data_IF_104278062197
#
_entry.id   IF_104278062197
#
_cell.length_a   1.000
_cell.length_b   1.000
_cell.length_c   1.000
_cell.angle_alpha   90.00
_cell.angle_beta   90.00
_cell.angle_gamma   90.00
#
_symmetry.space_group_name_H-M   'P 1'
#
loop_
_entity.id
_entity.type
_entity.pdbx_description
1 polymer ?
#
# COMPACT_ATOMS: atom_id res chain seq x y z
N UNK A 1 -80.83 42.34 -19.13
CA UNK A 1 -79.27 43.73 -19.45
C UNK A 1 -78.64 43.12 -18.60
N UNK A 2 -77.39 42.19 -18.26
CA UNK A 2 -76.80 42.37 -17.27
C UNK A 2 -75.30 41.65 -17.45
N UNK A 3 -74.40 42.46 -17.75
CA UNK A 3 -72.91 42.01 -18.48
C UNK A 3 -72.37 41.14 -17.50
N UNK A 4 -71.79 39.71 -17.76
CA UNK A 4 -71.23 38.97 -16.92
C UNK A 4 -69.49 39.33 -17.05
N UNK A 5 -69.22 39.85 -15.86
CA UNK A 5 -67.58 39.88 -16.08
C UNK A 5 -66.78 38.43 -15.55
N UNK A 6 -65.89 37.97 -16.64
CA UNK A 6 -64.87 36.88 -17.03
C UNK A 6 -63.49 37.40 -16.20
N UNK A 7 -63.43 37.07 -14.88
CA UNK A 7 -62.25 36.90 -14.22
C UNK A 7 -61.35 35.86 -14.76
N UNK A 8 -60.50 36.45 -15.26
CA UNK A 8 -58.98 35.35 -15.88
C UNK A 8 -58.19 35.38 -14.55
N UNK A 9 -58.79 34.29 -14.40
CA UNK A 9 -56.88 34.07 -13.00
C UNK A 9 -55.75 33.37 -13.86
N UNK A 10 -54.92 34.34 -13.91
CA UNK A 10 -53.21 34.04 -13.79
C UNK A 10 -52.83 33.09 -12.94
N UNK A 11 -52.18 31.66 -13.21
CA UNK A 11 -51.97 31.03 -12.46
C UNK A 11 -50.26 31.46 -12.44
N UNK A 12 -49.62 31.81 -11.64
CA UNK A 12 -48.60 32.37 -11.08
C UNK A 12 -47.36 30.99 -11.15
N UNK A 13 -46.93 30.69 -12.06
CA UNK A 13 -45.45 29.63 -11.55
C UNK A 13 -44.33 30.34 -11.13
N UNK A 14 -44.89 29.73 -9.97
CA UNK A 14 -43.55 29.56 -9.00
C UNK A 14 -42.29 29.06 -9.10
N UNK A 15 -41.34 29.60 -9.99
CA UNK A 15 -39.93 29.29 -10.56
C UNK A 15 -39.45 29.08 -9.20
N UNK A 16 -38.57 27.46 -8.76
CA UNK A 16 -38.37 27.38 -7.72
C UNK A 16 -37.03 27.67 -7.99
N UNK A 17 -36.28 28.49 -7.75
CA UNK A 17 -35.10 28.71 -7.98
C UNK A 17 -34.29 28.13 -6.50
N UNK A 18 -33.72 27.06 -7.63
CA UNK A 18 -32.61 26.19 -6.72
C UNK A 18 -31.30 27.26 -7.08
N UNK A 19 -30.17 27.17 -5.10
CA UNK A 19 -29.73 28.23 -5.24
C UNK A 19 -28.27 27.87 -6.12
N UNK A 20 -27.96 29.16 -6.62
CA UNK A 20 -27.03 29.19 -7.81
C UNK A 20 -25.75 28.27 -7.02
N UNK A 21 -24.87 27.82 -7.07
CA UNK A 21 -23.74 26.95 -6.90
C UNK A 21 -22.55 28.17 -7.10
N UNK A 22 -21.84 28.01 -6.22
CA UNK A 22 -20.64 28.70 -6.10
C UNK A 22 -19.85 28.78 -7.24
N UNK A 23 -19.88 29.63 -7.75
CA UNK A 23 -18.42 29.77 -9.08
C UNK A 23 -17.33 28.45 -8.90
N UNK A 24 -16.71 28.25 -8.01
CA UNK A 24 -15.39 27.46 -7.75
C UNK A 24 -16.62 25.78 -7.97
N UNK A 25 -17.56 25.44 -7.33
CA UNK A 25 -17.82 24.33 -7.37
C UNK A 25 -18.92 24.18 -8.54
N UNK A 26 -19.34 25.10 -9.70
CA UNK A 26 -19.51 25.00 -10.77
C UNK A 26 -18.57 24.31 -11.89
N UNK A 27 -17.45 25.20 -11.60
CA UNK A 27 -16.20 24.48 -12.11
C UNK A 27 -15.62 22.98 -11.50
N UNK A 28 -16.39 22.18 -10.81
CA UNK A 28 -15.99 21.01 -10.39
C UNK A 28 -15.48 20.73 -8.76
N UNK A 29 -15.11 21.85 -8.53
CA UNK A 29 -14.31 21.84 -6.95
C UNK A 29 -15.27 22.48 -5.67
N UNK A 30 -15.97 21.56 -5.40
CA UNK A 30 -16.66 22.01 -4.04
C UNK A 30 -15.71 21.87 -2.76
N UNK A 31 -15.65 23.17 -2.56
CA UNK A 31 -14.99 23.54 -0.96
C UNK A 31 -15.94 22.81 0.25
N UNK A 32 -17.09 23.42 0.03
CA UNK A 32 -18.12 22.97 1.20
C UNK A 32 -18.31 22.02 1.39
N UNK A 33 -18.41 21.04 0.46
CA UNK A 33 -18.30 19.28 0.30
C UNK A 33 -17.05 19.06 1.02
N UNK A 34 -15.53 19.66 0.66
CA UNK A 34 -14.80 19.02 0.86
C UNK A 34 -14.53 19.51 2.91
N UNK A 35 -15.13 20.47 3.24
CA UNK A 35 -14.58 20.82 4.95
C UNK A 35 -16.02 19.69 5.22
N UNK A 36 -16.73 19.59 5.03
CA UNK A 36 -17.74 18.49 5.65
C UNK A 36 -17.52 17.33 5.57
N UNK A 37 -16.72 16.62 4.68
CA UNK A 37 -15.88 15.55 4.25
C UNK A 37 -14.86 15.01 5.54
N UNK A 38 -14.25 16.33 5.34
CA UNK A 38 -12.84 16.33 6.60
C UNK A 38 -13.63 16.68 8.14
N UNK A 39 -14.54 17.09 8.20
CA UNK A 39 -15.13 17.26 9.51
C UNK A 39 -15.91 15.93 9.94
N UNK A 40 -16.06 14.81 9.33
CA UNK A 40 -16.72 13.66 9.30
C UNK A 40 -15.75 12.15 9.85
N UNK A 41 -15.01 12.84 9.11
CA UNK A 41 -13.42 11.75 9.22
C UNK A 41 -12.80 11.58 11.14
N UNK A 42 -12.84 13.34 11.27
CA UNK A 42 -11.47 13.33 12.49
C UNK A 42 -11.48 12.39 13.49
N UNK A 43 -12.79 11.81 13.52
CA UNK A 43 -12.93 10.85 14.84
C UNK A 43 -11.78 9.12 14.69
N UNK A 44 -11.68 8.81 13.20
CA UNK A 44 -11.42 7.75 12.25
C UNK A 44 -9.42 8.28 12.86
N UNK A 45 -8.94 9.69 12.50
CA UNK A 45 -7.42 10.28 12.25
C UNK A 45 -7.40 9.95 13.81
N UNK A 46 -7.93 10.89 14.56
CA UNK A 46 -7.55 10.72 16.04
C UNK A 46 -7.70 9.38 16.62
N UNK A 47 -8.37 8.66 15.92
CA UNK A 47 -8.40 7.29 16.74
C UNK A 47 -7.02 6.38 16.71
N UNK A 48 -6.02 7.16 15.52
CA UNK A 48 -4.74 6.83 15.87
C UNK A 48 -3.65 7.31 16.23
N UNK A 49 -4.26 8.50 16.99
CA UNK A 49 -3.12 9.58 18.01
C UNK A 49 -2.77 8.80 18.96
N UNK A 50 -1.87 8.77 19.37
CA UNK A 50 -0.78 8.37 21.08
C UNK A 50 -0.57 10.41 21.56
N UNK A 51 -0.14 9.97 22.81
CA UNK A 51 0.41 11.30 23.08
C UNK A 51 1.28 12.21 22.84
N UNK A 52 2.19 11.32 21.63
CA UNK A 52 2.97 12.06 20.77
C UNK A 52 2.96 12.98 19.86
N UNK A 53 1.24 13.07 19.48
CA UNK A 53 0.74 14.12 18.37
C UNK A 53 0.01 15.23 19.40
N UNK A 54 0.43 16.26 19.26
CA UNK A 54 0.11 17.28 20.00
C UNK A 54 -0.36 18.70 19.34
N UNK A 55 -0.84 18.51 17.63
CA UNK A 55 -1.06 19.06 17.10
C UNK A 55 -3.09 18.50 17.15
N UNK A 56 -3.27 19.77 16.42
CA UNK A 56 -4.75 19.66 16.13
C UNK A 56 -5.29 19.34 14.38
N UNK A 57 -5.89 18.15 14.19
CA UNK A 57 -6.23 18.13 13.04
C UNK A 57 -6.94 19.32 12.17
N UNK A 58 -5.89 19.27 10.77
CA UNK A 58 -6.13 20.60 9.85
C UNK A 58 -5.65 21.00 10.53
N UNK A 59 -4.80 21.41 11.20
CA UNK A 59 -3.47 22.57 10.93
C UNK A 59 -3.15 22.37 9.62
N UNK A 60 -1.90 23.42 9.66
CA UNK A 60 -0.66 23.48 8.40
C UNK A 60 -0.16 22.36 8.09
N UNK A 61 0.49 21.98 9.75
CA UNK A 61 1.62 20.86 9.80
C UNK A 61 1.01 20.06 10.85
N UNK A 62 1.29 18.55 11.16
CA UNK A 62 1.34 17.89 12.12
C UNK A 62 2.33 18.37 13.11
N UNK A 63 1.89 18.18 14.21
CA UNK A 63 3.18 18.11 15.40
C UNK A 63 3.28 16.70 16.13
N UNK A 64 4.27 16.59 16.19
CA UNK A 64 4.76 15.25 16.28
C UNK A 64 6.00 15.09 17.51
N UNK A 65 5.57 14.94 18.71
CA UNK A 65 7.15 14.85 19.90
C UNK A 65 7.34 13.24 19.80
N UNK A 66 8.95 13.25 19.41
CA UNK A 66 9.31 11.81 19.29
C UNK A 66 9.87 11.60 20.32
N UNK A 67 9.30 9.65 21.08
CA UNK A 67 9.96 9.43 22.09
C UNK A 67 11.27 8.85 21.65
N UNK A 68 12.28 9.03 21.95
CA UNK A 68 13.57 8.17 21.93
C UNK A 68 14.43 7.72 23.25
N UNK A 69 13.38 7.41 23.80
CA UNK A 69 13.90 6.43 24.91
C UNK A 69 14.62 5.49 24.53
N UNK A 70 15.63 5.23 25.08
CA UNK A 70 16.49 3.80 25.17
C UNK A 70 17.18 3.74 23.25
N UNK A 71 17.41 4.39 22.99
CA UNK A 71 17.85 4.79 21.48
C UNK A 71 19.45 5.46 21.90
N UNK A 72 20.46 5.52 21.57
CA UNK A 72 21.50 6.00 21.77
C UNK A 72 22.22 6.89 20.45
N UNK A 73 22.04 6.55 19.45
CA UNK A 73 21.48 7.64 18.07
C UNK A 73 20.22 7.30 17.07
N UNK A 74 19.31 8.32 17.26
CA UNK A 74 17.93 7.76 16.76
C UNK A 74 18.07 8.56 15.43
N UNK A 75 17.78 7.78 14.29
CA UNK A 75 17.95 8.35 12.98
C UNK A 75 16.83 8.45 12.36
N UNK A 76 16.15 9.38 11.46
CA UNK A 76 14.67 9.21 11.22
C UNK A 76 14.70 8.55 9.84
N UNK A 77 14.02 7.02 9.52
CA UNK A 77 13.45 6.47 8.43
C UNK A 77 12.27 6.97 7.74
N UNK A 78 12.54 7.51 6.28
CA UNK A 78 11.38 8.00 5.68
C UNK A 78 11.31 7.31 4.20
N UNK A 79 10.02 7.15 3.94
CA UNK A 79 9.32 6.64 2.53
C UNK A 79 8.57 6.98 1.69
N UNK A 80 8.17 6.92 0.86
CA UNK A 80 7.00 7.21 -0.16
C UNK A 80 6.23 6.69 -1.07
N UNK A 81 4.86 6.03 -1.23
CA UNK A 81 4.71 5.36 -2.06
C UNK A 81 3.34 5.56 -2.66
N UNK A 82 3.17 4.91 -3.38
CA UNK A 82 1.38 4.80 -3.98
C UNK A 82 0.82 3.76 -3.95
N UNK A 83 -0.36 3.60 -4.77
CA UNK A 83 -1.02 2.09 -4.78
C UNK A 83 -1.09 1.48 -5.87
N UNK A 84 -0.41 2.72 -7.02
CA UNK A 84 -1.01 2.50 -8.35
C UNK A 84 -1.92 2.01 -8.98
N UNK A 85 -1.59 0.68 -10.38
CA UNK A 85 -3.40 0.58 -11.41
C UNK A 85 -3.88 -0.43 -10.34
N UNK A 86 -3.33 -1.02 -9.08
CA UNK A 86 -4.69 -1.41 -8.48
C UNK A 86 -5.77 -0.63 -8.35
N UNK A 87 -5.51 0.81 -8.21
CA UNK A 87 -7.05 1.42 -8.09
C UNK A 87 -7.91 1.25 -9.05
N UNK A 88 -7.45 0.72 -10.12
CA UNK A 88 -8.62 0.53 -11.45
C UNK A 88 -9.32 -0.56 -10.48
N UNK A 89 -8.90 -1.53 -10.39
CA UNK A 89 -9.93 -2.64 -9.44
C UNK A 89 -10.19 -2.63 -8.16
N UNK A 90 -9.75 -1.27 -7.70
CA UNK A 90 -11.08 -0.76 -6.68
C UNK A 90 -12.00 0.05 -6.97
N UNK A 91 -11.99 0.61 -8.14
CA UNK A 91 -12.51 1.55 -8.90
C UNK A 91 -13.85 0.42 -9.49
N UNK A 92 -13.49 -0.59 -10.40
CA UNK A 92 -14.39 -1.48 -10.68
C UNK A 92 -14.92 -2.30 -9.46
N UNK A 93 -14.54 -2.69 -8.09
CA UNK A 93 -15.31 -3.43 -7.38
C UNK A 93 -15.61 -2.63 -6.12
N UNK A 94 -15.84 -1.10 -6.27
CA UNK A 94 -15.95 -0.76 -5.21
C UNK A 94 -15.42 -0.41 -3.94
N UNK A 95 -14.56 -1.78 -3.45
CA UNK A 95 -13.58 -1.81 -2.62
C UNK A 95 -12.68 -0.59 -2.19
N UNK A 96 -12.80 0.33 -1.62
CA UNK A 96 -11.64 1.43 -1.50
C UNK A 96 -11.02 1.35 -0.53
N UNK A 97 -11.18 0.75 1.29
CA UNK A 97 -11.04 0.40 1.85
C UNK A 97 -9.94 -0.09 2.41
N UNK A 98 -9.75 -1.08 1.60
CA UNK A 98 -8.87 -1.76 1.49
C UNK A 98 -7.30 -1.58 0.30
N UNK A 99 -7.82 -0.67 -0.40
CA UNK A 99 -6.52 -0.03 -1.12
C UNK A 99 -5.85 1.39 -0.28
N UNK A 100 -6.14 1.90 0.59
CA UNK A 100 -5.82 2.11 2.18
C UNK A 100 -4.95 1.26 2.93
N UNK A 101 -5.53 0.79 3.31
CA UNK A 101 -4.91 -0.30 3.83
C UNK A 101 -3.43 -1.19 3.50
N UNK A 102 -3.31 -1.11 1.76
CA UNK A 102 -2.47 -1.60 1.08
C UNK A 102 -1.68 -0.22 1.11
N UNK A 103 -1.96 1.05 1.03
CA UNK A 103 -0.65 2.04 0.93
C UNK A 103 -0.10 2.30 2.48
N UNK A 104 -0.49 2.05 3.15
CA UNK A 104 -0.09 2.42 5.04
C UNK A 104 0.61 1.34 4.78
N UNK A 105 0.21 -0.08 4.70
CA UNK A 105 1.21 -1.43 4.74
C UNK A 105 2.40 -1.30 3.86
N UNK A 106 2.53 -0.65 2.92
CA UNK A 106 3.36 -0.91 1.88
C UNK A 106 4.73 0.22 2.13
N UNK A 107 4.14 1.06 2.60
CA UNK A 107 4.99 2.54 3.34
C UNK A 107 5.76 1.64 4.77
N UNK A 108 5.13 1.39 5.18
CA UNK A 108 5.43 0.62 6.80
C UNK A 108 6.37 -0.63 6.33
N UNK A 109 6.39 -1.61 4.98
CA UNK A 109 7.50 -2.62 5.15
C UNK A 109 8.73 -1.91 4.38
N UNK A 110 8.41 -0.65 3.72
CA UNK A 110 9.61 -0.01 3.31
C UNK A 110 10.99 0.13 4.36
N UNK A 111 10.37 0.54 5.70
CA UNK A 111 11.30 1.29 6.39
C UNK A 111 11.23 -0.26 7.36
N UNK A 112 10.34 -1.06 7.78
CA UNK A 112 10.88 -1.99 8.71
C UNK A 112 11.93 -2.74 7.82
N UNK A 113 12.56 -2.79 6.55
CA UNK A 113 13.67 -3.54 5.90
C UNK A 113 14.74 -2.74 6.80
N UNK A 114 14.78 -1.43 7.12
CA UNK A 114 15.88 -0.69 7.57
C UNK A 114 15.69 -1.13 8.84
N UNK A 115 14.97 -2.01 9.79
CA UNK A 115 14.96 -2.01 11.14
C UNK A 115 13.99 -1.21 11.81
N UNK A 116 13.28 0.03 11.01
CA UNK A 116 13.25 1.48 11.55
C UNK A 116 11.38 0.81 12.08
N UNK A 117 11.01 1.37 13.38
CA UNK A 117 9.64 1.59 14.24
C UNK A 117 8.91 2.29 12.80
N UNK A 118 7.64 3.02 12.72
CA UNK A 118 7.01 3.70 12.52
C UNK A 118 6.33 4.61 13.26
N UNK A 119 6.78 6.30 13.13
CA UNK A 119 5.98 7.20 14.32
C UNK A 119 4.82 7.66 13.79
N UNK A 120 4.96 7.79 12.21
CA UNK A 120 3.69 8.78 11.85
C UNK A 120 3.09 8.62 9.96
N UNK A 121 2.35 9.16 9.68
CA UNK A 121 1.67 8.75 8.03
C UNK A 121 1.41 10.28 7.95
N UNK A 122 1.49 10.58 6.68
CA UNK A 122 0.73 11.59 6.14
C UNK A 122 0.30 10.99 4.37
N UNK A 123 -0.89 11.29 4.20
CA UNK A 123 -1.45 10.89 2.68
C UNK A 123 -1.46 12.11 1.74
N UNK A 124 -1.63 11.87 0.51
CA UNK A 124 -2.42 12.62 -0.25
C UNK A 124 -3.54 11.76 -1.08
N UNK A 125 -4.15 12.75 -1.34
CA UNK A 125 -5.71 12.30 -2.36
C UNK A 125 -5.97 12.99 -3.19
N UNK A 126 -5.51 13.04 -4.61
CA UNK A 126 -5.71 13.18 -5.79
C UNK A 126 -6.96 12.71 -6.18
N UNK A 127 -7.82 13.79 -6.60
CA UNK A 127 -9.13 13.22 -7.25
C UNK A 127 -10.13 13.67 -8.42
N UNK A 128 -10.68 13.28 -9.12
CA UNK A 128 -11.46 14.23 -10.21
C UNK A 128 -12.25 15.00 -9.37
N UNK A 129 -12.99 14.24 -8.37
CA UNK A 129 -13.88 14.91 -7.44
C UNK A 129 -14.15 14.22 -6.60
N UNK A 130 -14.10 14.97 -4.97
CA UNK A 130 -14.46 14.40 -3.38
C UNK A 130 -15.69 13.84 -3.80
N UNK A 131 -15.55 12.03 -3.60
CA UNK A 131 -16.79 11.77 -3.32
C UNK A 131 -16.89 10.87 -1.83
N UNK A 132 -17.75 11.40 -0.93
CA UNK A 132 -17.79 11.57 0.27
C UNK A 132 -17.64 10.23 1.17
N UNK A 133 -18.26 9.11 0.27
CA UNK A 133 -18.45 7.34 0.52
C UNK A 133 -17.47 6.73 0.58
N UNK A 134 -16.53 7.16 -1.04
CA UNK A 134 -15.55 6.65 -1.15
C UNK A 134 -13.91 7.16 -0.08
N UNK A 135 -14.06 8.60 -0.34
CA UNK A 135 -13.05 9.21 1.19
C UNK A 135 -12.68 8.69 2.16
N UNK A 136 -14.00 8.34 2.62
CA UNK A 136 -14.53 7.68 4.44
C UNK A 136 -13.68 6.33 3.95
N UNK A 137 -13.95 5.75 3.27
CA UNK A 137 -14.10 4.12 2.90
C UNK A 137 -12.42 4.20 3.35
N UNK A 138 -11.50 5.07 2.46
CA UNK A 138 -9.93 5.49 1.98
C UNK A 138 -9.45 5.62 3.62
N UNK A 139 -9.97 6.51 4.12
CA UNK A 139 -9.64 7.05 5.85
C UNK A 139 -9.67 5.54 6.59
N UNK A 140 -11.05 4.93 6.83
CA UNK A 140 -10.84 3.86 6.86
C UNK A 140 -9.52 2.79 7.30
N UNK A 141 -9.41 2.69 5.86
CA UNK A 141 -8.50 1.71 5.54
C UNK A 141 -7.15 2.44 5.61
N UNK A 142 -6.62 3.71 5.68
CA UNK A 142 -5.36 4.26 6.52
C UNK A 142 -5.33 4.30 8.00
N UNK A 143 -6.46 4.37 8.70
CA UNK A 143 -6.38 4.38 9.91
C UNK A 143 -6.52 2.48 10.58
N UNK A 144 -7.33 2.25 10.33
CA UNK A 144 -7.43 0.25 10.40
C UNK A 144 -5.74 0.17 10.25
N UNK A 145 -5.04 0.56 9.16
CA UNK A 145 -3.38 0.16 9.09
C UNK A 145 -2.51 0.69 10.22
N UNK A 146 -2.67 1.84 10.13
CA UNK A 146 -2.37 2.86 10.68
C UNK A 146 -1.94 2.44 12.56
N UNK A 147 -3.29 2.18 12.68
CA UNK A 147 -3.45 1.60 14.15
C UNK A 147 -3.07 0.19 14.64
N UNK A 148 -2.97 -0.66 13.34
CA UNK A 148 -2.40 -2.13 13.45
C UNK A 148 -1.17 -1.92 13.88
N UNK A 149 -0.42 -0.61 13.45
CA UNK A 149 1.45 -0.50 13.11
C UNK A 149 1.60 0.06 14.44
N UNK A 150 0.54 1.21 15.26
CA UNK A 150 1.10 1.99 16.32
C UNK A 150 1.44 3.19 15.37
N UNK A 151 1.05 4.30 14.12
CA UNK A 151 1.68 4.56 13.70
C UNK A 151 0.63 5.90 13.28
N UNK A 152 0.88 6.88 13.87
CA UNK A 152 -0.47 8.48 13.71
C UNK A 152 -0.44 8.70 12.00
N UNK A 153 -1.81 9.10 11.89
CA UNK A 153 -1.88 9.92 10.55
C UNK A 153 -1.83 11.00 11.39
N UNK A 154 -0.73 12.81 10.80
CA UNK A 154 -1.13 13.44 11.66
C UNK A 154 -1.08 14.68 10.68
N UNK A 155 -1.32 14.59 9.81
CA UNK A 155 -1.77 15.45 8.17
C UNK A 155 -1.64 14.48 6.58
N UNK A 156 -2.27 15.36 6.23
CA UNK A 156 -2.47 14.81 4.89
C UNK A 156 -2.67 15.85 3.88
N UNK A 157 -3.14 15.73 2.09
CA UNK A 157 -3.82 16.76 1.56
C UNK A 157 -4.66 16.06 0.63
N UNK A 158 -5.57 16.54 0.35
CA UNK A 158 -6.92 15.99 -0.66
C UNK A 158 -7.38 16.96 -1.76
N UNK A 159 -6.91 17.09 -2.73
CA UNK A 159 -7.26 17.64 -4.15
C UNK A 159 -8.18 17.35 -4.99
N UNK A 160 -9.15 18.02 -5.10
CA UNK A 160 -10.03 17.94 -6.18
C UNK A 160 -9.33 18.36 -8.08
N UNK A 161 -9.33 17.84 -8.54
CA UNK A 161 -8.55 18.02 -9.89
C UNK A 161 -9.37 17.66 -11.30
N UNK A 162 -10.23 18.22 -10.85
CA UNK A 162 -11.00 18.11 -12.46
C UNK A 162 -10.27 18.04 -13.89
N UNK A 163 -10.50 17.26 -14.78
CA UNK A 163 -9.48 17.39 -16.33
C UNK A 163 -8.17 16.14 -16.25
N UNK A 164 -7.45 16.34 -14.72
CA UNK A 164 -6.36 15.27 -14.54
C UNK A 164 -6.76 13.90 -14.43
N UNK A 165 -8.32 13.53 -13.25
CA UNK A 165 -8.11 12.20 -13.71
C UNK A 165 -9.57 11.80 -14.02
N UNK A 166 -10.01 10.93 -14.51
CA UNK A 166 -11.47 10.22 -14.97
C UNK A 166 -12.48 10.47 -13.71
N UNK A 167 -13.47 11.05 -14.27
CA UNK A 167 -14.58 10.53 -13.00
C UNK A 167 -14.79 9.40 -12.60
N UNK A 168 -14.67 9.51 -11.23
CA UNK A 168 -15.07 8.41 -10.48
C UNK A 168 -13.04 7.80 -9.93
N UNK A 169 -12.36 8.69 -10.68
CA UNK A 169 -11.15 8.41 -10.26
C UNK A 169 -10.28 9.42 -9.25
N UNK A 170 -9.11 8.19 -8.99
CA UNK A 170 -8.48 8.82 -7.71
C UNK A 170 -6.84 8.29 -8.06
N UNK A 171 -6.18 9.07 -7.47
CA UNK A 171 -4.70 8.81 -6.81
C UNK A 171 -4.06 8.89 -5.43
N UNK A 172 -3.22 7.81 -4.69
CA UNK A 172 -2.73 7.87 -3.20
C UNK A 172 -1.73 7.67 -3.65
N UNK A 173 -1.31 8.81 -2.64
CA UNK A 173 0.40 8.54 -2.08
C UNK A 173 0.06 8.72 -0.83
N UNK A 174 1.32 8.25 0.02
CA UNK A 174 1.59 7.63 1.57
C UNK A 174 2.98 8.45 2.01
N UNK A 175 3.73 8.96 2.79
CA UNK A 175 4.77 9.30 3.43
C UNK A 175 4.45 8.66 4.52
N UNK A 176 5.63 7.80 4.83
CA UNK A 176 5.49 7.35 6.51
C UNK A 176 7.35 7.77 6.70
N UNK A 177 7.16 8.23 8.11
CA UNK A 177 8.23 8.77 9.01
C UNK A 177 8.39 7.47 9.78
N UNK A 178 9.71 6.80 10.35
CA UNK A 178 10.26 6.38 11.48
C UNK A 178 11.32 6.38 11.55
N UNK A 179 11.80 5.40 12.88
CA UNK A 179 12.86 5.47 13.71
C UNK A 179 13.73 4.65 13.93
N UNK A 180 15.12 4.51 13.86
CA UNK A 180 15.84 3.05 14.27
C UNK A 180 16.78 4.19 14.72
N UNK A 181 17.34 3.23 16.12
CA UNK A 181 18.85 3.71 16.44
C UNK A 181 19.95 3.23 15.69
N UNK A 182 21.11 4.05 15.12
CA UNK A 182 21.66 3.65 13.87
C UNK A 182 22.30 2.68 14.62
N UNK A 183 22.99 2.36 15.41
CA UNK A 183 23.44 1.10 15.59
C UNK A 183 22.82 -0.31 15.20
N UNK A 184 21.58 -0.62 15.07
CA UNK A 184 20.46 -1.07 14.73
C UNK A 184 20.11 -1.37 13.92
N UNK A 185 20.37 -0.36 12.70
CA UNK A 185 20.04 -0.58 11.23
C UNK A 185 20.47 -1.89 10.58
N UNK A 186 19.49 -1.85 9.62
CA UNK A 186 19.94 -3.38 9.16
C UNK A 186 20.17 -2.66 7.75
N UNK A 187 21.43 -2.73 7.12
CA UNK A 187 22.00 -2.61 5.82
C UNK A 187 22.27 -3.42 4.45
N UNK A 188 22.20 -4.76 5.04
CA UNK A 188 23.23 -5.99 4.37
C UNK A 188 24.44 -5.66 4.63
N UNK A 189 25.23 -4.77 5.39
CA UNK A 189 26.90 -5.00 5.24
C UNK A 189 27.32 -6.23 5.97
N UNK A 190 26.80 -6.86 6.42
CA UNK A 190 26.62 -8.37 7.62
C UNK A 190 26.68 -9.56 6.77
N UNK A 191 25.90 -9.18 5.64
CA UNK A 191 25.47 -10.49 4.57
C UNK A 191 27.26 -11.02 4.24
N UNK A 192 27.19 -12.71 4.24
CA UNK A 192 28.48 -13.10 3.90
C UNK A 192 28.06 -14.21 3.01
N UNK A 193 29.02 -15.06 2.32
CA UNK A 193 28.52 -16.36 1.79
C UNK A 193 28.26 -17.03 3.20
N UNK A 194 27.46 -18.22 2.63
CA UNK A 194 26.91 -18.88 3.90
C UNK A 194 25.93 -19.06 4.27
N UNK A 195 25.52 -17.40 3.96
CA UNK A 195 24.09 -17.02 5.01
C UNK A 195 23.47 -17.65 4.06
N UNK A 196 22.19 -17.68 4.95
CA UNK A 196 21.00 -18.70 4.60
C UNK A 196 19.68 -17.49 3.92
N UNK A 197 19.04 -17.30 3.23
CA UNK A 197 17.57 -16.10 2.93
C UNK A 197 16.36 -17.90 3.14
N UNK A 198 15.55 -16.70 3.66
CA UNK A 198 14.18 -17.05 4.67
C UNK A 198 13.16 -15.72 3.77
N UNK A 199 12.29 -17.00 2.78
CA UNK A 199 10.99 -16.31 2.29
C UNK A 199 9.95 -16.23 3.13
N UNK A 200 9.54 -14.83 3.55
CA UNK A 200 7.92 -14.56 4.27
C UNK A 200 7.29 -14.78 2.46
N UNK A 201 5.89 -15.39 2.76
CA UNK A 201 4.85 -15.65 2.06
C UNK A 201 4.53 -14.30 1.74
N UNK A 202 3.88 -13.88 0.53
CA UNK A 202 2.60 -13.64 0.03
C UNK A 202 1.66 -13.50 0.43
N UNK A 203 0.31 -12.60 0.05
CA UNK A 203 -0.78 -13.13 0.22
C UNK A 203 -1.67 -12.96 -1.58
N UNK A 204 -0.59 -12.62 -2.08
CA UNK A 204 -1.29 -12.38 -3.40
C UNK A 204 -0.33 -11.05 -4.34
N UNK A 205 -0.76 -10.80 -5.24
CA UNK A 205 0.16 -9.67 -6.04
C UNK A 205 0.71 -8.64 -4.82
N UNK A 206 0.22 -8.33 -4.15
CA UNK A 206 0.25 -6.91 -3.15
C UNK A 206 -0.28 -5.41 -3.97
N UNK A 207 0.59 -4.63 -4.10
CA UNK A 207 0.50 -3.27 -4.95
C UNK A 207 1.48 -3.39 -6.35
N UNK A 208 2.15 -4.25 -6.73
CA UNK A 208 2.46 -4.22 -8.01
C UNK A 208 2.52 -5.07 -9.03
N UNK A 209 3.17 -4.55 -10.29
CA UNK A 209 2.66 -5.85 -11.49
C UNK A 209 1.08 -5.65 -11.98
N UNK A 210 0.26 -5.06 -11.39
CA UNK A 210 -1.62 -4.49 -11.65
C UNK A 210 -1.77 -4.05 -13.30
N UNK A 211 -0.57 -3.74 -13.94
CA UNK A 211 -0.64 -3.03 -15.23
C UNK A 211 -0.68 -4.11 -16.34
N UNK A 212 0.28 -5.48 -15.85
CA UNK A 212 0.34 -6.78 -16.73
C UNK A 212 -1.12 -7.54 -16.20
N UNK A 213 -1.30 -7.75 -15.00
CA UNK A 213 -2.37 -8.53 -14.36
C UNK A 213 -3.54 -7.93 -14.96
N UNK A 214 -3.91 -6.78 -14.82
CA UNK A 214 -5.08 -6.23 -15.68
C UNK A 214 -5.34 -6.79 -17.23
N UNK A 215 -3.88 -6.13 -18.40
CA UNK A 215 -3.83 -6.59 -19.11
C UNK A 215 -4.36 -8.21 -19.56
N UNK A 216 -3.39 -8.77 -19.19
CA UNK A 216 -3.87 -9.97 -18.96
C UNK A 216 -5.18 -10.92 -18.83
N UNK A 217 -5.33 -10.51 -17.37
CA UNK A 217 -6.66 -11.68 -17.05
C UNK A 217 -7.89 -11.04 -17.34
N UNK A 218 -7.96 -9.49 -18.24
CA UNK A 218 -9.29 -8.42 -18.54
C UNK A 218 -9.30 -8.75 -20.12
N UNK A 219 -7.91 -8.04 -20.69
CA UNK A 219 -8.11 -7.62 -22.49
C UNK A 219 -7.93 -9.45 -22.96
N UNK A 220 -6.74 -10.20 -21.99
CA UNK A 220 -6.63 -11.24 -23.29
C UNK A 220 -7.10 -12.61 -23.31
N UNK A 221 -7.03 -12.89 -22.07
CA UNK A 221 -7.73 -14.25 -20.96
C UNK A 221 -9.99 -13.55 -20.93
N UNK A 222 -10.24 -12.46 -21.39
CA UNK A 222 -11.37 -11.96 -21.08
C UNK A 222 -12.27 -11.91 -19.86
N UNK A 223 -11.91 -12.87 -18.82
CA UNK A 223 -12.19 -12.56 -17.26
C UNK A 223 -13.23 -11.38 -17.12
N UNK A 224 -14.15 -11.93 -15.87
CA UNK A 224 -14.83 -10.82 -15.38
C UNK A 224 -14.17 -10.55 -13.95
N UNK A 225 -14.31 -9.84 -13.23
CA UNK A 225 -14.31 -9.62 -11.82
C UNK A 225 -14.70 -10.61 -10.83
N UNK A 226 -15.85 -11.07 -11.83
CA UNK A 226 -16.83 -11.86 -10.50
C UNK A 226 -16.55 -13.66 -10.95
N UNK A 227 -15.35 -14.17 -12.43
CA UNK A 227 -15.05 -15.12 -12.88
C UNK A 227 -14.17 -15.83 -11.13
N UNK A 228 -13.94 -17.52 -11.37
CA UNK A 228 -13.30 -18.16 -10.33
C UNK A 228 -12.20 -18.50 -11.30
N UNK A 229 -11.19 -18.79 -10.60
CA UNK A 229 -9.96 -19.26 -11.16
C UNK A 229 -9.53 -20.59 -10.67
N UNK A 230 -9.23 -21.78 -11.24
CA UNK A 230 -8.31 -22.85 -10.53
C UNK A 230 -7.94 -22.51 -9.32
N UNK A 231 -7.47 -23.20 -8.32
CA UNK A 231 -6.53 -22.95 -7.33
C UNK A 231 -6.53 -21.50 -6.56
N UNK A 232 -7.27 -20.60 -7.38
CA UNK A 232 -8.15 -19.60 -6.29
C UNK A 232 -8.67 -19.63 -5.53
N UNK A 233 -8.51 -18.92 -4.35
CA UNK A 233 -9.68 -18.95 -3.52
C UNK A 233 -10.60 -17.76 -3.52
N UNK A 234 -12.09 -17.54 -3.91
CA UNK A 234 -12.53 -16.70 -4.73
C UNK A 234 -13.06 -16.39 -5.62
N UNK A 235 -13.01 -15.20 -5.88
CA UNK A 235 -13.53 -14.39 -7.67
C UNK A 235 -12.17 -13.84 -7.06
N UNK A 236 -11.62 -13.62 -9.36
CA UNK A 236 -10.50 -13.01 -9.79
C UNK A 236 -10.42 -11.33 -8.81
N UNK A 237 -11.75 -10.60 -8.99
CA UNK A 237 -12.24 -9.08 -8.07
C UNK A 237 -11.53 -9.40 -6.81
N UNK A 238 -11.72 -10.54 -5.87
CA UNK A 238 -11.41 -10.83 -4.46
C UNK A 238 -9.70 -11.04 -4.43
N UNK A 239 -9.29 -11.81 -5.45
CA UNK A 239 -7.87 -12.25 -5.47
C UNK A 239 -7.39 -11.13 -5.49
N UNK A 240 -7.25 -10.00 -6.78
CA UNK A 240 -6.82 -8.64 -6.72
C UNK A 240 -6.87 -8.11 -5.78
N UNK A 241 -8.05 -7.73 -5.17
CA UNK A 241 -8.03 -6.81 -3.74
C UNK A 241 -7.93 -7.22 -2.49
N UNK A 242 -7.26 -8.35 -2.59
CA UNK A 242 -6.00 -8.61 -1.29
C UNK A 242 -5.12 -7.32 -0.78
N UNK A 243 -5.71 -7.53 0.66
CA UNK A 243 -4.88 -6.37 1.10
C UNK A 243 -3.27 -6.10 1.50
N UNK A 244 -2.48 -5.82 1.11
CA UNK A 244 -0.86 -5.99 1.16
C UNK A 244 -0.42 -6.47 2.15
N UNK A 245 0.06 -7.25 2.42
CA UNK A 245 0.63 -8.02 4.03
C UNK A 245 1.49 -7.42 4.85
N UNK A 246 1.04 -6.47 5.66
CA UNK A 246 2.28 -5.92 6.65
C UNK A 246 3.32 -7.14 7.26
N UNK A 247 4.48 -6.93 7.19
CA UNK A 247 5.42 -7.99 7.81
C UNK A 247 6.40 -6.99 9.05
N UNK A 248 5.64 -5.99 9.56
CA UNK A 248 6.58 -4.92 10.46
C UNK A 248 6.18 -6.18 11.53
N UNK A 249 5.01 -6.64 12.10
CA UNK A 249 4.84 -6.73 13.65
C UNK A 249 5.63 -8.36 13.50
N UNK A 250 5.77 -9.38 12.77
CA UNK A 250 6.65 -10.63 12.67
C UNK A 250 7.88 -10.20 12.72
N UNK A 251 8.66 -8.91 11.95
CA UNK A 251 9.59 -8.51 12.47
C UNK A 251 10.29 -7.58 13.60
N UNK A 252 9.42 -7.12 14.15
CA UNK A 252 9.51 -6.40 15.37
C UNK A 252 9.55 -7.12 16.34
N UNK A 253 9.55 -8.89 16.24
CA UNK A 253 10.16 -10.02 17.18
C UNK A 253 11.17 -10.29 16.84
N UNK A 254 11.78 -9.98 16.39
CA UNK A 254 13.47 -10.95 15.93
C UNK A 254 14.18 -10.08 16.68
N UNK A 255 14.67 -10.72 17.76
CA UNK A 255 16.23 -10.26 18.21
C UNK A 255 17.22 -9.28 17.37
N UNK A 256 17.23 -8.30 18.04
CA UNK A 256 18.91 -7.56 17.21
C UNK A 256 19.71 -8.37 16.96
N UNK A 257 20.42 -7.78 16.29
CA UNK A 257 21.61 -9.07 15.24
C UNK A 257 21.06 -9.98 14.50
N UNK A 258 20.46 -10.39 14.28
CA UNK A 258 19.99 -12.14 13.97
C UNK A 258 19.84 -11.47 12.55
N UNK A 259 19.58 -10.85 12.19
CA UNK A 259 19.01 -10.51 11.00
C UNK A 259 20.34 -9.20 10.57
N UNK A 260 20.55 -9.88 9.46
CA UNK A 260 21.90 -9.17 8.54
C UNK A 260 21.36 -8.29 7.04
N UNK A 261 20.07 -8.71 6.60
CA UNK A 261 19.60 -7.98 5.69
C UNK A 261 18.42 -8.18 5.45
N UNK A 262 17.41 -7.39 4.86
CA UNK A 262 16.31 -7.47 4.64
C UNK A 262 15.47 -7.00 3.63
N UNK A 263 14.93 -7.59 2.41
CA UNK A 263 14.19 -7.20 1.31
C UNK A 263 12.76 -7.30 1.04
N UNK A 264 11.96 -5.97 0.82
CA UNK A 264 10.60 -6.08 0.51
C UNK A 264 10.90 -6.35 -0.90
N UNK A 265 9.83 -7.07 -1.36
CA UNK A 265 9.57 -7.71 -2.84
C UNK A 265 8.03 -7.05 -3.19
N UNK A 266 8.29 -5.59 -4.20
CA UNK A 266 7.75 -4.88 -4.66
C UNK A 266 8.05 -4.90 -6.25
N UNK A 267 7.73 -3.76 -6.74
CA UNK A 267 7.94 -3.62 -8.49
C UNK A 267 9.72 -4.09 -8.58
N UNK A 268 9.93 -4.76 -9.55
CA UNK A 268 11.11 -5.14 -9.98
C UNK A 268 11.49 -6.64 -9.51
N UNK A 269 10.28 -7.22 -8.60
CA UNK A 269 10.00 -8.55 -8.10
C UNK A 269 11.25 -9.14 -7.31
N UNK A 270 11.90 -10.42 -7.12
CA UNK A 270 12.91 -10.68 -6.33
C UNK A 270 13.98 -10.14 -7.27
N UNK A 271 14.50 -9.87 -8.31
CA UNK A 271 15.36 -9.70 -9.54
C UNK A 271 16.39 -8.41 -8.92
N UNK A 272 14.96 -7.43 -8.86
CA UNK A 272 15.55 -5.92 -8.77
C UNK A 272 15.78 -5.36 -7.36
N UNK A 273 14.48 -5.93 -6.67
CA UNK A 273 14.66 -5.34 -5.49
C UNK A 273 15.92 -6.33 -4.53
N UNK A 274 16.23 -7.50 -4.42
CA UNK A 274 17.16 -8.30 -3.23
C UNK A 274 18.32 -7.64 -3.16
N UNK A 275 18.81 -7.33 -4.80
CA UNK A 275 20.33 -6.72 -4.79
C UNK A 275 20.79 -5.72 -3.68
N UNK A 276 19.24 -5.23 -3.84
CA UNK A 276 19.80 -3.70 -2.90
C UNK A 276 20.35 -3.55 -1.70
N UNK A 277 20.42 -5.15 -1.10
CA UNK A 277 21.03 -4.92 0.36
C UNK A 277 21.72 -6.12 0.50
N UNK A 278 22.29 -6.22 -1.14
CA UNK A 278 23.36 -7.28 -1.12
C UNK A 278 24.69 -6.87 -1.40
N UNK A 279 25.52 -6.77 -0.26
CA UNK A 279 27.25 -6.91 -0.79
C UNK A 279 27.71 -7.18 -2.21
N UNK A 280 28.31 -6.09 -3.05
CA UNK A 280 29.04 -6.42 -4.12
C UNK A 280 29.99 -7.63 -4.21
N UNK A 281 30.09 -8.28 -3.29
CA UNK A 281 30.90 -9.55 -3.45
C UNK A 281 29.95 -10.74 -3.24
N UNK A 282 28.99 -10.64 -3.23
CA UNK A 282 27.82 -11.94 -2.74
C UNK A 282 26.93 -11.76 -3.88
N UNK A 283 26.26 -13.07 -4.17
CA UNK A 283 25.03 -13.11 -4.63
C UNK A 283 23.89 -13.97 -4.28
N UNK A 284 23.09 -13.67 -3.78
CA UNK A 284 22.05 -14.49 -3.49
C UNK A 284 21.43 -15.63 -4.34
N UNK A 285 21.61 -17.43 -4.57
CA UNK A 285 20.89 -18.15 -5.45
C UNK A 285 19.61 -18.72 -4.53
N UNK A 286 18.99 -18.23 -5.06
CA UNK A 286 17.32 -18.35 -5.17
C UNK A 286 16.42 -19.88 -5.63
N UNK A 287 16.28 -20.96 -4.97
CA UNK A 287 15.52 -22.19 -5.47
C UNK A 287 13.85 -21.94 -5.56
N UNK A 288 13.43 -21.22 -6.79
CA UNK A 288 12.11 -21.21 -7.01
C UNK A 288 11.10 -22.51 -6.76
N UNK A 289 12.01 -23.47 -6.40
CA UNK A 289 10.95 -24.70 -6.05
C UNK A 289 11.09 -24.49 -4.57
N UNK A 290 12.08 -23.94 -3.55
CA UNK A 290 11.50 -24.31 -2.33
C UNK A 290 10.10 -23.68 -1.80
N UNK A 291 9.21 -22.88 -2.55
CA UNK A 291 7.79 -22.36 -2.08
C UNK A 291 6.90 -22.63 -3.22
N UNK A 292 6.00 -22.96 -3.23
CA UNK A 292 4.29 -23.05 -3.62
C UNK A 292 4.02 -21.40 -4.41
N UNK A 293 4.42 -21.23 -5.47
CA UNK A 293 3.83 -19.74 -6.14
C UNK A 293 2.01 -20.02 -6.48
N UNK A 294 1.93 -18.79 -5.97
CA UNK A 294 0.25 -18.73 -5.75
C UNK A 294 -0.30 -19.04 -7.20
N UNK A 295 -1.29 -19.45 -7.15
CA UNK A 295 -2.27 -19.77 -8.54
C UNK A 295 -2.37 -18.97 -9.63
N UNK A 296 -2.88 -17.70 -9.09
CA UNK A 296 -3.03 -16.36 -9.58
C UNK A 296 -1.55 -16.03 -10.64
N UNK A 297 -0.49 -16.30 -10.19
CA UNK A 297 1.03 -15.98 -10.63
C UNK A 297 0.81 -16.62 -11.85
N UNK A 298 0.30 -18.12 -11.92
CA UNK A 298 0.53 -18.93 -12.84
C UNK A 298 -0.09 -18.89 -13.66
N UNK A 299 -1.62 -18.48 -13.70
CA UNK A 299 -2.65 -17.81 -14.26
C UNK A 299 -2.16 -16.55 -15.28
N UNK A 300 -1.37 -15.26 -14.96
CA UNK A 300 -1.02 -14.56 -15.59
C UNK A 300 -0.18 -14.77 -16.27
N UNK A 301 1.13 -15.64 -16.30
CA UNK A 301 2.29 -16.46 -16.77
C UNK A 301 1.55 -16.97 -18.16
N UNK A 302 0.56 -18.23 -18.32
CA UNK A 302 0.08 -18.95 -19.28
C UNK A 302 -0.88 -18.04 -19.95
N UNK A 303 -1.64 -17.27 -19.26
CA UNK A 303 -2.71 -16.66 -19.90
C UNK A 303 -1.88 -16.00 -21.16
N UNK A 304 -0.96 -14.61 -20.76
CA UNK A 304 -0.03 -13.39 -20.66
C UNK A 304 0.60 -14.02 -21.92
N UNK A 305 1.28 -15.39 -21.73
CA UNK A 305 2.35 -16.33 -22.39
C UNK A 305 3.61 -15.67 -21.90
N UNK A 306 3.34 -15.09 -20.46
CA UNK A 306 4.92 -14.37 -19.98
C UNK A 306 6.03 -14.85 -19.81
N UNK A 307 6.83 -14.37 -20.23
CA UNK A 307 8.27 -15.36 -19.92
C UNK A 307 8.72 -15.23 -18.38
N UNK A 308 9.23 -16.44 -18.33
CA UNK A 308 9.12 -16.75 -16.60
C UNK A 308 9.99 -16.15 -16.28
N UNK A 309 11.35 -15.71 -16.80
CA UNK A 309 12.18 -14.49 -15.80
C UNK A 309 11.85 -13.07 -15.59
N UNK A 310 10.78 -12.87 -16.42
CA UNK A 310 10.20 -11.52 -16.21
C UNK A 310 8.73 -11.93 -15.31
N UNK A 311 8.46 -12.93 -15.07
CA UNK A 311 7.52 -12.64 -13.81
C UNK A 311 8.12 -12.63 -12.57
N UNK A 312 9.43 -13.21 -12.51
CA UNK A 312 10.13 -12.53 -11.46
C UNK A 312 10.71 -11.42 -11.15
N UNK A 313 10.82 -10.71 -12.04
CA UNK A 313 11.09 -9.24 -12.42
C UNK A 313 9.67 -8.05 -12.01
N UNK A 314 8.39 -8.73 -12.35
CA UNK A 314 7.33 -7.88 -12.37
C UNK A 314 6.89 -8.36 -10.71
N UNK A 315 6.21 -9.57 -10.41
CA UNK A 315 5.98 -9.69 -9.39
C UNK A 315 6.74 -10.29 -8.15
N UNK A 316 5.97 -10.65 -6.42
CA UNK A 316 6.63 -11.00 -5.93
C UNK A 316 6.91 -12.67 -6.26
N UNK A 317 5.73 -13.34 -6.97
CA UNK A 317 5.71 -14.67 -7.32
C UNK A 317 5.02 -15.41 -5.78
N UNK A 318 4.98 -14.97 -4.72
CA UNK A 318 4.48 -15.47 -3.58
C UNK A 318 5.56 -15.36 -2.23
N UNK A 319 6.87 -14.56 -2.68
CA UNK A 319 8.18 -14.26 -1.74
C UNK A 319 7.08 -12.60 -1.49
N UNK A 320 7.07 -11.70 -0.82
CA UNK A 320 6.69 -10.44 -0.19
C UNK A 320 7.83 -9.82 1.00
N UNK A 321 8.96 -10.42 1.51
CA UNK A 321 9.67 -10.24 2.26
C UNK A 321 10.92 -11.44 1.98
N UNK A 322 11.95 -10.99 1.80
CA UNK A 322 13.33 -11.77 2.00
C UNK A 322 13.94 -11.42 3.45
N UNK A 323 14.63 -12.50 4.13
CA UNK A 323 15.30 -12.35 5.20
C UNK A 323 16.48 -12.91 5.37
N UNK A 324 17.80 -12.16 5.81
CA UNK A 324 19.32 -12.91 5.43
C UNK A 324 20.13 -13.21 7.03
N UNK A 325 19.82 -14.52 7.32
CA UNK A 325 20.29 -14.40 8.15
C UNK A 325 21.84 -15.69 8.80
N UNK A 326 22.55 -15.75 9.88
CA UNK A 326 23.15 -16.73 9.52
C UNK A 326 22.51 -18.44 9.50
N UNK A 327 23.76 -19.34 9.15
CA UNK A 327 22.75 -20.81 9.24
C UNK A 327 22.38 -21.16 10.25
N UNK A 328 22.74 -20.67 11.60
CA UNK A 328 23.23 -21.65 12.82
C UNK A 328 21.83 -20.67 13.25
N UNK A 329 21.08 -19.34 12.66
CA UNK A 329 20.08 -18.89 13.18
C UNK A 329 18.69 -18.59 12.74
N UNK A 330 18.77 -19.70 11.45
CA UNK A 330 17.61 -20.15 10.54
C UNK A 330 16.56 -20.50 11.26
N UNK A 331 16.21 -21.38 12.28
CA UNK A 331 15.58 -22.37 13.04
C UNK A 331 14.78 -21.19 14.04
N UNK A 332 15.61 -20.44 14.54
CA UNK A 332 15.13 -19.41 15.89
C UNK A 332 14.20 -18.28 14.90
N UNK A 333 14.57 -17.63 13.38
CA UNK A 333 13.85 -17.13 12.89
C UNK A 333 13.11 -17.36 12.08
N UNK A 334 12.85 -18.62 11.39
CA UNK A 334 11.72 -19.42 11.21
C UNK A 334 10.84 -19.51 12.02
N UNK A 335 11.10 -20.01 13.42
CA UNK A 335 9.97 -19.88 14.63
C UNK A 335 9.49 -18.91 14.78
N UNK A 336 9.57 -17.48 14.76
CA UNK A 336 9.28 -16.52 14.97
C UNK A 336 8.42 -15.81 13.68
N UNK A 337 9.18 -15.96 12.69
CA UNK A 337 8.74 -15.21 11.52
C UNK A 337 7.31 -16.21 10.60
N UNK A 338 7.41 -17.47 11.00
CA UNK A 338 7.02 -18.37 9.97
C UNK A 338 7.49 -18.42 8.40
N UNK A 339 8.78 -18.31 8.29
CA UNK A 339 9.15 -18.33 6.61
C UNK A 339 9.73 -19.79 6.08
N UNK A 340 9.88 -19.97 5.14
CA UNK A 340 10.76 -20.61 4.78
C UNK A 340 12.47 -20.37 4.36
N UNK A 341 13.03 -21.40 4.45
CA UNK A 341 14.26 -21.62 3.33
C UNK A 341 13.84 -21.49 2.18
N UNK A 342 14.65 -20.53 1.53
CA UNK A 342 14.16 -20.04 -0.49
C UNK A 342 15.35 -20.02 -0.84
N UNK A 343 16.38 -20.32 0.15
CA UNK A 343 18.11 -19.77 -1.04
C UNK A 343 19.37 -19.66 -0.09
N UNK A 344 20.24 -19.47 -0.53
CA UNK A 344 21.56 -19.16 0.21
C UNK A 344 22.52 -17.99 -0.43
N UNK A 345 23.49 -17.33 0.02
CA UNK A 345 24.31 -16.41 0.03
C UNK A 345 25.91 -17.18 -0.76
N UNK A 346 26.28 -16.82 -1.95
CA UNK A 346 27.13 -17.17 -2.71
C UNK A 346 28.28 -16.49 -3.19
N UNK A 347 29.39 -16.67 -2.89
CA UNK A 347 30.08 -15.71 -3.66
C UNK A 347 29.72 -14.84 -5.00
N UNK A 348 30.17 -13.60 -5.07
CA UNK A 348 29.13 -13.07 -6.48
C UNK A 348 29.42 -11.85 -6.43
N UNK A 349 28.79 -11.19 -7.26
CA UNK A 349 28.76 -9.51 -7.85
C UNK A 349 27.62 -8.72 -7.11
N UNK A 350 26.58 -9.49 -6.72
CA UNK A 350 25.58 -8.72 -5.80
C UNK A 350 24.35 -8.80 -6.73
N UNK A 351 23.88 -9.57 -7.33
CA UNK A 351 22.85 -9.90 -7.84
C UNK A 351 22.20 -11.53 -7.57
N UNK A 352 20.93 -11.54 -7.95
CA UNK A 352 19.79 -12.50 -7.44
C UNK A 352 20.39 -13.51 -8.63
N UNK A 353 20.22 -14.78 -8.76
CA UNK A 353 20.63 -16.29 -9.40
C UNK A 353 19.27 -16.93 -9.03
N UNK A 354 18.35 -17.19 -9.50
CA UNK A 354 17.20 -18.14 -9.93
C UNK A 354 17.95 -19.54 -10.59
N UNK A 355 17.14 -20.26 -9.38
CA UNK A 355 17.06 -21.93 -9.67
C UNK A 355 15.92 -22.71 -9.68
#
# INVERSE_FOLDING_TARGET
MKKGSSMNSKKAASKSTQPKKKAYAAAGVDVDLGNRVKSGIQALVKGTHGPEVLGKIGGFGGLFRPNFKGMKDPVLVSSVDGVGTKLKIAFATGSHDTVGQCLVNHCINDIAVIGAKPLFFLDYIGAAKLEPVVFEALLKGFAKACKAAKCAIVGGETAQMPGMYAPGEYDLVGTIIGVVDKAKSIDGSKIKVGDVVIGLASNGLHTNGYTLARKVLFEDMKLKLTDKLEGVTGTVGSELMRVHKNYQPALAKLPHGLVKGLAHITGGGLVDNFPRVLPKTVDALIDTASWKVPAIFQHIERGGKVDHAEMYQVFNMGIGMCIVVAEKDVKAVTKIVGGKVIGKIEKGSGIVRLK
#
